data_IF_917498167558
#
_entry.id   IF_917498167558
#
_cell.length_a   1.000
_cell.length_b   1.000
_cell.length_c   1.000
_cell.angle_alpha   90.00
_cell.angle_beta   90.00
_cell.angle_gamma   90.00
#
_symmetry.space_group_name_H-M   'P 1'
#
loop_
_entity.id
_entity.type
_entity.pdbx_description
1 polymer ?
#
# COMPACT_ATOMS: atom_id res chain seq x y z
N UNK A 1 -10.87 -10.16 11.99
CA UNK A 1 -11.30 -9.79 11.35
C UNK A 1 -9.48 -9.87 10.51
N UNK A 2 -9.74 -10.25 9.22
CA UNK A 2 -8.44 -10.68 8.26
C UNK A 2 -7.93 -9.56 7.75
N UNK A 3 -6.07 -9.28 7.77
CA UNK A 3 -5.95 -8.17 6.80
C UNK A 3 -4.78 -8.78 6.17
N UNK A 4 -4.92 -8.27 4.73
CA UNK A 4 -3.79 -8.57 4.06
C UNK A 4 -2.78 -7.61 3.54
N UNK A 5 -1.74 -7.45 4.61
CA UNK A 5 -0.32 -6.59 3.68
C UNK A 5 0.32 -6.82 2.60
N UNK A 6 0.23 -6.10 1.87
CA UNK A 6 1.08 -6.32 0.44
C UNK A 6 1.85 -5.37 0.31
N UNK A 7 2.96 -6.51 0.13
CA UNK A 7 4.61 -5.81 -0.19
C UNK A 7 4.06 -4.82 -1.75
N UNK A 8 4.79 -4.01 -2.01
CA UNK A 8 4.40 -3.88 -2.93
C UNK A 8 5.58 -4.26 -4.22
N UNK A 9 6.10 -4.55 -4.23
CA UNK A 9 7.11 -5.90 -5.05
C UNK A 9 6.21 -7.25 -5.91
N UNK A 10 5.07 -7.32 -5.21
CA UNK A 10 3.87 -8.24 -6.00
C UNK A 10 2.85 -7.43 -7.01
N UNK A 11 2.90 -6.28 -6.42
CA UNK A 11 1.96 -5.38 -7.21
C UNK A 11 2.89 -5.00 -8.38
N UNK A 12 3.76 -4.65 -8.52
CA UNK A 12 5.21 -4.76 -9.58
C UNK A 12 4.91 -5.08 -10.36
N UNK A 13 5.12 -6.93 -9.72
CA UNK A 13 4.90 -8.21 -10.69
C UNK A 13 4.04 -8.65 -10.99
N UNK A 14 2.59 -8.36 -10.72
CA UNK A 14 1.26 -8.50 -11.69
C UNK A 14 1.17 -6.52 -12.63
N UNK A 15 1.72 -5.91 -12.41
CA UNK A 15 1.81 -5.15 -12.97
C UNK A 15 2.68 -5.94 -14.55
N UNK A 16 3.92 -6.00 -14.26
CA UNK A 16 4.84 -6.59 -15.40
C UNK A 16 4.10 -7.86 -16.11
N UNK A 17 3.28 -8.74 -15.29
CA UNK A 17 3.10 -10.01 -16.26
C UNK A 17 2.01 -9.15 -16.86
N UNK A 18 0.49 -8.51 -16.36
CA UNK A 18 -0.08 -7.76 -17.51
C UNK A 18 0.80 -6.88 -18.63
N UNK A 19 1.87 -6.22 -18.88
CA UNK A 19 2.01 -5.83 -19.56
C UNK A 19 3.18 -7.29 -20.60
N UNK A 20 3.43 -8.47 -19.99
CA UNK A 20 4.08 -9.04 -20.85
C UNK A 20 3.01 -9.48 -22.10
N UNK A 21 1.52 -10.16 -21.17
CA UNK A 21 0.57 -10.81 -21.99
C UNK A 21 -0.47 -10.12 -22.34
N UNK A 22 -1.00 -10.93 -23.62
CA UNK A 22 -1.87 -9.70 -24.44
C UNK A 22 -3.59 -9.89 -23.45
N UNK A 23 -3.84 -9.76 -22.09
CA UNK A 23 -5.26 -10.29 -21.61
C UNK A 23 -5.48 -10.49 -20.42
N UNK A 24 -6.28 -10.57 -19.90
CA UNK A 24 -6.23 -11.07 -18.48
C UNK A 24 -5.25 -12.05 -17.58
N UNK A 25 -4.38 -11.98 -16.62
CA UNK A 25 -3.15 -12.55 -16.19
C UNK A 25 -4.09 -12.78 -14.67
N UNK A 26 -3.02 -14.39 -14.23
CA UNK A 26 -3.71 -14.73 -13.45
C UNK A 26 -2.25 -15.62 -12.53
N UNK A 27 -1.85 -15.89 -11.46
CA UNK A 27 -0.86 -16.48 -10.95
C UNK A 27 -1.06 -16.61 -9.22
N UNK A 28 -0.22 -17.82 -8.85
CA UNK A 28 -0.13 -17.73 -7.38
C UNK A 28 0.41 -16.98 -6.11
N UNK A 29 0.56 -16.78 -5.04
CA UNK A 29 1.21 -15.75 -4.26
C UNK A 29 1.81 -16.56 -3.08
N UNK A 30 3.15 -16.31 -2.95
CA UNK A 30 4.11 -16.68 -1.69
C UNK A 30 3.82 -15.37 -1.01
N UNK A 31 3.24 -16.11 0.78
CA UNK A 31 4.06 -15.15 1.87
C UNK A 31 3.94 -16.09 2.89
N UNK A 32 3.56 -14.99 4.28
CA UNK A 32 3.64 -16.32 5.15
C UNK A 32 2.18 -15.55 6.10
N UNK A 33 1.39 -16.59 6.30
CA UNK A 33 0.40 -16.16 7.17
C UNK A 33 0.24 -16.83 8.65
N UNK A 34 -0.37 -15.55 9.68
CA UNK A 34 0.03 -15.31 11.26
C UNK A 34 -1.46 -15.83 11.29
N UNK A 35 -1.37 -16.61 12.31
CA UNK A 35 -2.88 -17.61 12.62
C UNK A 35 -3.35 -16.48 13.66
N UNK A 36 -2.96 -16.03 14.38
CA UNK A 36 -3.38 -15.26 15.73
C UNK A 36 -3.86 -14.07 15.38
N UNK A 37 -3.20 -13.19 14.69
CA UNK A 37 -3.72 -12.20 13.82
C UNK A 37 -4.76 -12.19 12.86
N UNK A 38 -4.57 -13.45 12.20
CA UNK A 38 -5.33 -13.52 10.86
C UNK A 38 -4.87 -12.51 9.89
N UNK A 39 -3.80 -12.30 9.81
CA UNK A 39 -2.88 -11.59 8.82
C UNK A 39 -2.02 -12.35 7.63
N UNK A 40 -2.37 -11.66 6.32
CA UNK A 40 -1.98 -12.88 5.26
C UNK A 40 -0.77 -11.63 4.94
N UNK A 41 0.95 -11.71 5.18
CA UNK A 41 1.62 -10.90 4.73
C UNK A 41 1.68 -11.50 3.09
N UNK A 42 1.79 -11.03 1.97
CA UNK A 42 1.64 -11.65 0.73
C UNK A 42 3.06 -10.85 0.11
N UNK A 43 4.26 -11.32 -0.13
CA UNK A 43 5.47 -10.77 -0.62
C UNK A 43 5.73 -11.31 -2.26
N UNK A 44 5.61 -12.13 -2.85
CA UNK A 44 5.87 -12.27 -3.94
C UNK A 44 4.53 -13.72 -4.79
N UNK A 45 4.81 -12.84 -6.45
CA UNK A 45 3.64 -13.64 -7.29
C UNK A 45 4.37 -14.39 -8.10
N UNK A 46 3.97 -15.23 -8.75
CA UNK A 46 4.17 -15.83 -10.24
C UNK A 46 3.08 -16.26 -11.03
N UNK A 47 3.87 -17.06 -11.92
CA UNK A 47 2.97 -17.00 -13.14
C UNK A 47 2.49 -18.54 -12.97
N UNK A 48 1.01 -18.97 -13.22
CA UNK A 48 0.65 -20.31 -13.51
C UNK A 48 0.25 -20.29 -14.95
N UNK A 49 0.78 -21.03 -15.80
CA UNK A 49 0.63 -21.22 -17.16
C UNK A 49 -0.42 -22.68 -17.22
N UNK A 50 -0.01 -23.16 -16.28
CA UNK A 50 -1.17 -24.97 -16.20
C UNK A 50 -0.15 -25.47 -14.56
N UNK A 51 -1.30 -26.50 -13.97
CA UNK A 51 -1.04 -27.15 -12.71
C UNK A 51 -0.13 -27.96 -12.87
N UNK A 52 0.42 -28.64 -13.73
CA UNK A 52 1.21 -29.44 -13.54
C UNK A 52 2.54 -29.03 -13.75
N UNK A 53 2.53 -27.68 -13.75
CA UNK A 53 4.25 -26.60 -13.14
C UNK A 53 4.41 -26.34 -11.98
N UNK A 54 2.92 -26.12 -11.71
CA UNK A 54 3.11 -25.69 -10.39
C UNK A 54 3.92 -26.21 -8.71
N UNK A 55 4.16 -27.45 -8.56
CA UNK A 55 4.97 -28.09 -7.87
C UNK A 55 6.14 -27.56 -7.93
N UNK A 56 6.97 -27.98 -9.10
CA UNK A 56 8.41 -27.52 -9.53
C UNK A 56 8.60 -25.99 -9.48
N UNK A 57 7.70 -24.86 -9.68
CA UNK A 57 8.15 -23.74 -9.77
C UNK A 57 8.36 -23.24 -8.20
N UNK A 58 7.07 -24.18 -7.33
CA UNK A 58 6.88 -23.81 -5.37
C UNK A 58 8.46 -24.33 -4.99
N UNK A 59 9.27 -25.66 -5.68
CA UNK A 59 10.31 -25.97 -5.47
C UNK A 59 11.75 -25.23 -5.58
N UNK A 60 11.45 -24.40 -6.39
CA UNK A 60 12.73 -23.15 -6.73
C UNK A 60 12.42 -22.34 -5.95
N UNK A 61 10.98 -21.81 -5.56
CA UNK A 61 10.60 -20.65 -4.71
C UNK A 61 11.40 -21.23 -3.40
N UNK A 62 10.88 -22.60 -3.18
CA UNK A 62 11.35 -22.88 -1.65
C UNK A 62 12.62 -23.22 -1.02
N UNK A 63 13.64 -23.47 -2.20
CA UNK A 63 14.78 -23.33 -2.38
C UNK A 63 15.70 -21.58 -1.91
N UNK A 64 14.81 -20.62 -2.51
CA UNK A 64 15.71 -19.15 -2.22
C UNK A 64 14.71 -18.48 -0.71
N UNK A 65 13.44 -19.42 -0.46
CA UNK A 65 12.82 -18.24 0.10
C UNK A 65 11.90 -19.75 0.71
N UNK A 66 12.39 -19.98 2.16
CA UNK A 66 12.08 -21.75 2.66
C UNK A 66 11.26 -21.19 3.70
N UNK A 67 10.75 -20.16 3.95
CA UNK A 67 9.84 -19.44 5.40
C UNK A 67 8.18 -18.92 4.08
N UNK A 68 8.41 -19.02 3.24
CA UNK A 68 7.32 -18.82 2.19
C UNK A 68 6.23 -19.43 1.69
N UNK A 69 5.11 -19.81 1.99
CA UNK A 69 4.15 -20.79 1.68
C UNK A 69 2.81 -20.17 0.48
N UNK A 70 2.37 -20.99 -0.47
CA UNK A 70 1.06 -20.80 -1.52
C UNK A 70 0.11 -20.44 -0.42
N UNK A 71 -0.11 -18.92 -0.38
CA UNK A 71 -1.09 -18.20 0.11
C UNK A 71 -2.37 -17.97 -0.47
N UNK A 72 -2.68 -18.44 -2.00
CA UNK A 72 -3.24 -17.86 -2.80
C UNK A 72 -3.01 -17.46 -4.21
N UNK A 73 -3.95 -16.86 -4.66
CA UNK A 73 -4.04 -16.36 -5.92
C UNK A 73 -3.89 -15.08 -6.38
N UNK A 74 -3.00 -14.23 -7.24
CA UNK A 74 -3.50 -13.50 -8.19
C UNK A 74 -4.48 -13.30 -9.11
N UNK A 75 -5.24 -12.32 -9.52
CA UNK A 75 -5.98 -12.18 -11.25
C UNK A 75 -5.89 -10.38 -11.31
N UNK A 76 -6.26 -10.36 -12.59
CA UNK A 76 -6.63 -9.25 -13.09
C UNK A 76 -7.94 -8.71 -13.77
N UNK A 77 -8.70 -9.58 -14.21
CA UNK A 77 -9.84 -9.43 -14.23
C UNK A 77 -10.85 -10.66 -13.17
N UNK A 78 -12.24 -10.23 -13.36
CA UNK A 78 -13.39 -10.79 -12.59
C UNK A 78 -13.67 -12.15 -13.38
N UNK A 79 -12.75 -13.07 -13.16
CA UNK A 79 -12.52 -14.04 -13.67
C UNK A 79 -12.46 -15.02 -12.33
N UNK A 80 -13.56 -16.55 -13.08
CA UNK A 80 -13.23 -17.54 -11.67
C UNK A 80 -12.00 -17.96 -11.01
N UNK A 81 -12.14 -17.78 -9.99
CA UNK A 81 -10.74 -18.01 -8.60
C UNK A 81 -9.91 -19.81 -9.05
N UNK A 82 -8.42 -19.05 -9.29
CA UNK A 82 -7.65 -20.52 -9.66
C UNK A 82 -7.52 -21.29 -8.26
N UNK A 83 -8.08 -22.34 -8.57
CA UNK A 83 -8.38 -23.27 -7.11
C UNK A 83 -6.81 -23.92 -6.71
N UNK A 84 -6.14 -22.76 -6.20
CA UNK A 84 -4.70 -24.03 -5.73
C UNK A 84 -4.59 -24.49 -4.54
N UNK A 85 -3.99 -25.37 -4.67
CA UNK A 85 -3.71 -26.89 -3.49
C UNK A 85 -3.29 -25.84 -2.23
N UNK A 86 -3.78 -25.46 -1.39
CA UNK A 86 -3.28 -24.70 -0.26
C UNK A 86 -4.11 -25.21 1.11
N UNK A 87 -2.93 -25.08 1.84
CA UNK A 87 -3.18 -25.96 3.39
C UNK A 87 -4.28 -24.88 4.07
N UNK A 88 -4.18 -23.63 3.83
CA UNK A 88 -4.65 -22.81 4.39
C UNK A 88 -5.87 -22.07 3.70
N UNK A 89 -6.83 -21.10 4.21
CA UNK A 89 -7.73 -20.91 3.80
C UNK A 89 -7.35 -19.50 2.41
N UNK A 90 -7.37 -19.76 1.29
CA UNK A 90 -6.44 -18.75 -0.25
C UNK A 90 -7.12 -17.35 -0.34
N UNK A 91 -5.94 -16.86 -0.47
CA UNK A 91 -6.14 -15.15 -0.24
C UNK A 91 -6.49 -15.21 -1.87
N UNK A 92 -7.30 -14.83 -2.79
CA UNK A 92 -7.55 -13.62 -3.67
C UNK A 92 -7.14 -12.65 -3.90
N UNK A 93 -6.03 -11.97 -4.22
CA UNK A 93 -6.08 -10.82 -4.92
C UNK A 93 -6.44 -10.57 -6.31
N UNK A 94 -7.37 -8.86 -6.43
CA UNK A 94 -7.38 -8.36 -7.65
C UNK A 94 -7.17 -6.94 -7.68
N UNK A 95 -6.57 -7.51 -8.93
CA UNK A 95 -6.01 -6.34 -9.21
C UNK A 95 -6.69 -5.86 -10.67
N UNK A 96 -7.44 -4.65 -10.51
CA UNK A 96 -7.67 -4.14 -11.65
C UNK A 96 -7.87 -2.18 -11.15
N UNK A 97 -6.86 -1.42 -11.40
CA UNK A 97 -7.54 -0.70 -10.22
C UNK A 97 -6.75 -0.69 -9.06
N UNK A 98 -7.35 -0.06 -8.33
CA UNK A 98 -7.23 -0.55 -6.90
C UNK A 98 -7.36 -1.98 -5.71
N UNK A 99 -6.17 -2.53 -5.46
CA UNK A 99 -6.14 -4.00 -5.41
C UNK A 99 -7.48 -3.67 -4.27
N UNK A 100 -7.86 -4.99 -4.35
CA UNK A 100 -9.22 -5.76 -3.62
C UNK A 100 -8.72 -7.48 -2.95
N UNK A 101 -8.99 -7.63 -2.18
CA UNK A 101 -8.49 -8.88 -1.51
C UNK A 101 -9.40 -9.97 -0.71
N UNK A 102 -9.74 -11.15 -1.09
CA UNK A 102 -10.97 -12.13 -0.71
C UNK A 102 -10.05 -13.08 0.10
N UNK A 103 -10.95 -13.45 1.10
CA UNK A 103 -11.10 -14.86 1.69
C UNK A 103 -12.33 -15.68 1.89
N UNK A 104 -12.56 -16.66 1.02
CA UNK A 104 -13.91 -17.29 1.15
C UNK A 104 -15.23 -16.23 0.36
N UNK A 105 -14.13 -15.44 -0.60
CA UNK A 105 -15.40 -14.76 -0.72
C UNK A 105 -15.65 -13.51 -0.47
N UNK A 106 -15.32 -13.23 1.30
CA UNK A 106 -15.71 -12.20 1.33
C UNK A 106 -14.16 -11.02 1.61
N UNK A 107 -14.31 -9.95 1.20
CA UNK A 107 -13.50 -8.92 1.41
C UNK A 107 -13.12 -8.87 2.36
N UNK A 108 -11.54 -8.40 3.00
CA UNK A 108 -10.70 -8.32 3.88
C UNK A 108 -9.76 -7.09 3.83
N UNK A 109 -9.52 -6.35 4.77
CA UNK A 109 -8.85 -5.33 4.08
C UNK A 109 -7.13 -5.49 4.04
N UNK A 110 -7.20 -4.57 3.28
CA UNK A 110 -5.77 -4.32 2.88
C UNK A 110 -5.39 -3.24 3.46
N UNK A 111 -3.66 -3.22 4.10
CA UNK A 111 -2.27 -2.72 4.13
C UNK A 111 -1.40 -2.60 2.72
N UNK A 112 -0.76 -1.43 2.36
CA UNK A 112 0.32 -1.61 1.62
C UNK A 112 1.56 -1.16 2.34
N UNK A 113 2.22 -2.14 2.68
CA UNK A 113 3.38 -2.14 3.45
C UNK A 113 4.91 -2.62 2.74
N UNK A 114 5.70 -1.52 2.47
CA UNK A 114 6.88 -1.60 1.79
C UNK A 114 7.90 -2.08 3.01
N UNK A 115 9.14 -2.92 2.79
CA UNK A 115 10.18 -3.00 3.74
C UNK A 115 11.09 -1.81 3.48
N UNK A 116 12.16 -1.51 4.03
CA UNK A 116 12.92 -0.18 4.40
C UNK A 116 13.77 -0.08 2.85
N UNK A 117 14.06 -1.66 2.24
CA UNK A 117 14.59 -1.59 0.79
C UNK A 117 14.13 -1.26 -0.32
N UNK A 118 12.37 -1.63 -0.41
CA UNK A 118 11.46 -1.77 -1.14
C UNK A 118 11.11 0.35 -1.44
N UNK A 119 10.87 0.37 0.04
CA UNK A 119 10.58 1.82 0.05
C UNK A 119 11.52 2.85 -0.48
N UNK A 120 13.20 2.47 -0.67
CA UNK A 120 14.02 3.09 -1.20
C UNK A 120 13.56 2.94 -2.38
N UNK A 121 13.60 1.83 -3.23
CA UNK A 121 13.39 1.45 -4.33
C UNK A 121 12.53 2.53 -5.06
N UNK A 122 10.70 2.27 -4.24
CA UNK A 122 9.65 2.91 -4.89
C UNK A 122 9.81 4.60 -4.96
N UNK A 123 10.50 4.97 -3.88
CA UNK A 123 11.18 6.54 -3.84
C UNK A 123 11.81 6.83 -5.42
N UNK A 124 12.66 6.09 -5.77
CA UNK A 124 13.70 6.21 -6.87
C UNK A 124 12.93 6.29 -8.02
N UNK A 125 11.98 5.31 -8.29
CA UNK A 125 10.93 5.50 -9.38
C UNK A 125 10.45 6.07 -9.71
N UNK A 126 9.59 6.72 -8.54
CA UNK A 126 8.68 7.58 -8.05
C UNK A 126 9.28 9.15 -8.60
N UNK A 127 10.67 9.08 -8.21
CA UNK A 127 11.61 10.05 -8.64
C UNK A 127 11.84 10.46 -10.32
N UNK A 128 11.82 9.21 -10.52
CA UNK A 128 11.83 9.17 -12.22
C UNK A 128 10.65 9.25 -12.81
N UNK A 129 9.57 8.65 -12.12
CA UNK A 129 8.58 9.07 -12.95
C UNK A 129 8.17 10.59 -13.34
N UNK A 130 8.57 11.30 -11.72
CA UNK A 130 8.47 12.78 -11.68
C UNK A 130 9.50 13.61 -12.70
N UNK A 131 10.52 13.21 -12.90
CA UNK A 131 11.47 13.37 -13.96
C UNK A 131 11.07 13.15 -15.33
N UNK A 132 10.43 12.38 -15.64
CA UNK A 132 9.90 12.18 -17.18
C UNK A 132 8.40 12.72 -17.62
N UNK A 133 8.23 13.23 -15.94
CA UNK A 133 6.25 14.24 -16.40
C UNK A 133 6.66 15.20 -17.37
N UNK A 134 5.73 16.07 -18.08
CA UNK A 134 5.45 17.36 -18.60
C UNK A 134 5.24 17.91 -17.58
N UNK A 135 5.53 19.62 -17.76
CA UNK A 135 5.48 20.32 -16.95
C UNK A 135 3.80 20.61 -16.52
N UNK A 136 3.07 20.35 -18.18
CA UNK A 136 1.33 20.38 -17.62
C UNK A 136 1.17 19.05 -16.62
N UNK A 137 1.59 17.59 -16.31
CA UNK A 137 1.37 16.82 -15.67
C UNK A 137 1.93 17.05 -13.87
N UNK A 138 3.32 17.33 -13.82
CA UNK A 138 3.62 17.93 -12.76
C UNK A 138 2.74 18.89 -12.26
N UNK A 139 2.11 20.26 -12.85
CA UNK A 139 1.10 21.49 -12.51
C UNK A 139 -0.31 20.54 -12.27
N UNK A 140 -0.37 19.39 -12.59
CA UNK A 140 -1.51 19.08 -12.56
C UNK A 140 -1.50 17.97 -11.03
N UNK A 141 -0.39 16.95 -11.02
CA UNK A 141 -0.14 16.62 -9.88
C UNK A 141 -0.24 17.48 -8.49
N UNK A 142 0.41 18.60 -9.06
CA UNK A 142 0.63 19.65 -7.60
C UNK A 142 -0.93 19.90 -7.48
N UNK A 143 -1.47 20.64 -8.27
CA UNK A 143 -2.81 21.08 -7.92
C UNK A 143 -3.38 19.42 -7.25
N UNK A 144 -3.92 18.21 -7.64
CA UNK A 144 -4.60 17.41 -6.91
C UNK A 144 -3.90 17.45 -5.94
N UNK A 145 -2.51 17.35 -5.88
CA UNK A 145 -2.21 17.00 -4.15
C UNK A 145 -2.29 17.89 -3.55
N UNK A 146 -2.14 19.82 -3.75
CA UNK A 146 -2.93 20.82 -2.89
C UNK A 146 -4.52 20.74 -3.21
N UNK A 147 -5.32 20.19 -3.56
CA UNK A 147 -6.64 19.86 -3.31
C UNK A 147 -6.74 18.97 -2.39
N UNK A 148 -6.29 17.88 -2.57
CA UNK A 148 -5.90 16.50 -1.57
C UNK A 148 -6.11 17.40 0.07
N UNK A 149 -4.74 18.16 0.44
CA UNK A 149 -4.46 18.81 1.06
C UNK A 149 -5.02 19.57 2.00
N UNK A 150 -5.72 20.52 1.44
CA UNK A 150 -6.71 21.27 1.36
C UNK A 150 -7.83 20.38 2.16
N UNK A 151 -8.62 19.44 1.36
CA UNK A 151 -9.51 18.82 2.22
C UNK A 151 -9.23 17.84 3.14
N UNK A 152 -7.63 17.51 3.54
CA UNK A 152 -7.39 16.80 4.98
C UNK A 152 -7.53 17.77 5.76
N UNK A 153 -7.23 19.07 5.67
CA UNK A 153 -7.09 20.48 6.31
C UNK A 153 -8.19 20.54 6.92
N UNK A 154 -9.43 20.60 6.05
CA UNK A 154 -11.22 20.89 6.51
C UNK A 154 -11.02 19.64 7.06
N UNK A 155 -10.97 18.38 7.29
CA UNK A 155 -11.33 16.87 7.89
C UNK A 155 -10.49 17.45 9.64
N UNK A 156 -9.46 17.46 10.11
CA UNK A 156 -8.76 17.89 11.06
C UNK A 156 -9.10 18.86 11.69
N UNK A 157 -10.24 19.98 11.02
CA UNK A 157 -10.68 21.51 11.51
C UNK A 157 -11.77 20.81 12.07
N UNK A 158 -12.90 20.29 10.89
CA UNK A 158 -13.94 19.43 11.92
C UNK A 158 -14.05 18.65 13.12
N UNK A 159 -12.76 17.81 12.65
CA UNK A 159 -12.59 16.62 14.21
C UNK A 159 -12.15 17.76 15.26
N UNK A 160 -11.68 18.31 15.41
CA UNK A 160 -11.29 19.50 16.39
C UNK A 160 -12.53 20.39 16.63
N UNK A 161 -13.43 20.84 15.68
CA UNK A 161 -14.68 21.33 16.69
C UNK A 161 -16.00 20.43 16.39
N UNK A 162 -15.72 19.01 16.45
CA UNK A 162 -16.34 18.05 17.07
C UNK A 162 -16.10 17.95 18.69
N UNK A 163 -14.57 17.34 18.16
CA UNK A 163 -14.06 17.31 20.00
C UNK A 163 -14.17 18.36 20.39
N UNK A 164 -14.32 20.04 20.63
CA UNK A 164 -14.50 20.96 21.31
C UNK A 164 -15.66 21.08 22.14
N UNK A 165 -17.28 19.92 21.12
CA UNK A 165 -17.98 19.78 21.51
C UNK A 165 -18.53 18.68 22.69
N UNK A 166 -17.46 17.86 23.06
CA UNK A 166 -17.90 16.42 24.05
C UNK A 166 -16.14 15.78 24.55
N UNK A 167 -15.84 15.37 25.19
CA UNK A 167 -15.16 14.92 25.87
C UNK A 167 -14.81 13.59 24.19
N UNK A 168 -12.98 13.78 24.52
CA UNK A 168 -12.42 12.56 22.99
C UNK A 168 -12.46 10.90 23.60
N UNK A 169 -12.41 10.28 22.90
CA UNK A 169 -12.49 8.71 23.41
C UNK A 169 -10.69 8.26 23.36
N UNK A 170 -10.59 7.08 23.77
CA UNK A 170 -8.85 7.37 23.70
C UNK A 170 -8.10 7.04 22.36
N UNK A 171 -9.06 6.58 21.37
CA UNK A 171 -8.16 6.21 20.11
C UNK A 171 -8.22 7.65 19.39
N UNK A 172 -9.24 8.57 19.44
CA UNK A 172 -9.05 10.47 19.69
C UNK A 172 -7.93 11.15 20.20
N UNK A 173 -7.65 10.51 21.25
CA UNK A 173 -6.12 11.10 22.47
C UNK A 173 -4.79 10.74 21.40
N UNK A 174 -5.03 9.95 20.70
CA UNK A 174 -4.23 9.30 19.98
C UNK A 174 -3.85 10.08 18.70
N UNK A 175 -4.97 10.43 18.31
CA UNK A 175 -5.12 11.39 16.75
C UNK A 175 -4.57 12.90 17.25
N UNK A 176 -5.19 13.54 18.53
CA UNK A 176 -4.99 15.14 18.88
C UNK A 176 -3.40 14.84 19.24
N UNK A 177 -2.71 13.39 19.85
CA UNK A 177 -1.42 13.62 19.98
C UNK A 177 -0.59 14.39 18.47
N UNK A 178 -0.64 13.01 17.55
CA UNK A 178 -0.24 13.40 16.17
C UNK A 178 -0.63 14.79 15.62
N UNK A 179 -1.73 15.18 15.40
CA UNK A 179 -1.82 16.44 15.35
C UNK A 179 -0.67 17.46 16.10
N UNK A 180 -1.31 17.42 17.40
CA UNK A 180 -0.05 18.66 18.16
C UNK A 180 1.21 18.18 17.72
N UNK A 181 2.14 16.84 17.51
CA UNK A 181 3.39 17.07 16.94
C UNK A 181 3.87 17.64 15.57
N UNK A 182 2.62 17.43 14.58
CA UNK A 182 2.79 18.13 13.62
C UNK A 182 3.26 19.61 13.42
N UNK A 183 1.87 20.53 14.59
CA UNK A 183 2.05 21.81 14.83
C UNK A 183 3.20 22.18 15.24
N UNK A 184 3.91 21.34 15.87
CA UNK A 184 5.18 22.04 16.94
C UNK A 184 6.52 21.69 15.63
N UNK A 185 6.12 20.52 14.44
CA UNK A 185 7.09 20.64 13.72
C UNK A 185 7.06 21.44 12.82
N UNK A 186 5.84 22.28 12.56
CA UNK A 186 5.74 23.53 11.23
C UNK A 186 6.16 24.74 12.19
N UNK A 187 5.80 24.34 13.78
CA UNK A 187 6.59 26.16 14.62
C UNK A 187 7.97 25.99 14.24
N UNK A 188 8.76 24.91 14.41
CA UNK A 188 9.94 24.94 14.04
C UNK A 188 10.69 25.20 12.99
N UNK A 189 10.34 25.25 11.60
CA UNK A 189 10.32 24.97 10.41
C UNK A 189 10.13 26.67 10.15
N UNK A 190 9.20 27.14 10.79
CA UNK A 190 9.02 28.57 10.54
C UNK A 190 10.21 29.41 11.41
N UNK A 191 10.70 29.13 11.99
CA UNK A 191 11.95 29.46 12.92
C UNK A 191 13.67 29.14 12.39
N UNK A 192 13.57 28.63 11.28
CA UNK A 192 14.80 28.39 10.75
C UNK A 192 14.95 29.82 9.95
N UNK A 193 16.33 30.18 10.09
CA UNK A 193 17.01 31.31 9.60
C UNK A 193 17.24 31.09 7.45
N UNK A 194 17.27 29.94 7.28
CA UNK A 194 17.12 29.94 6.15
C UNK A 194 16.36 29.51 5.17
N UNK A 195 15.51 29.96 3.97
CA UNK A 195 14.82 29.29 3.93
C UNK A 195 14.75 27.71 2.79
N UNK A 196 16.10 28.24 2.46
CA UNK A 196 16.09 26.45 1.55
C UNK A 196 16.47 25.38 1.78
N UNK A 197 16.39 25.03 3.22
CA UNK A 197 15.63 23.19 3.85
C UNK A 197 14.21 23.75 3.61
N UNK A 198 13.94 25.03 3.59
CA UNK A 198 12.04 24.12 3.57
C UNK A 198 11.24 23.42 2.50
N UNK A 199 11.58 23.58 1.86
CA UNK A 199 10.99 22.82 0.34
C UNK A 199 10.97 21.34 0.63
N UNK A 200 12.45 20.89 1.54
CA UNK A 200 12.04 19.51 1.75
C UNK A 200 11.51 18.83 3.00
N UNK A 201 11.35 20.08 4.16
CA UNK A 201 10.60 19.31 4.86
C UNK A 201 9.07 20.11 4.42
N UNK A 202 8.63 20.39 4.01
CA UNK A 202 7.45 20.85 3.43
C UNK A 202 7.27 19.55 2.95
N UNK A 203 7.72 18.68 2.21
CA UNK A 203 7.07 17.63 1.17
C UNK A 203 6.87 16.34 2.58
N UNK A 204 8.14 16.68 3.56
CA UNK A 204 7.81 15.37 5.07
C UNK A 204 6.90 15.99 5.61
N UNK A 205 6.52 17.37 5.86
CA UNK A 205 5.01 17.61 6.28
C UNK A 205 4.08 16.97 5.90
N UNK A 206 4.04 17.23 4.21
CA UNK A 206 2.76 16.83 3.34
C UNK A 206 2.42 15.38 3.58
N UNK A 207 3.75 14.92 3.70
CA UNK A 207 3.61 13.36 3.90
C UNK A 207 3.15 12.42 5.44
N UNK A 208 3.43 13.79 6.62
CA UNK A 208 2.83 13.24 7.78
C UNK A 208 1.20 13.77 7.78
N UNK A 209 0.91 14.84 6.71
CA UNK A 209 -0.40 14.78 6.85
C UNK A 209 -0.93 13.94 6.52
N UNK A 210 -0.66 13.27 5.20
CA UNK A 210 -1.42 12.41 3.88
C UNK A 210 -1.53 10.71 5.04
N UNK A 211 -0.71 10.44 6.32
CA UNK A 211 -0.83 9.62 7.53
C UNK A 211 -1.73 9.61 8.21
N UNK A 212 -2.10 10.70 8.34
CA UNK A 212 -2.99 11.42 9.39
C UNK A 212 -3.86 10.63 8.98
N UNK A 213 -4.94 9.48 9.50
CA UNK A 213 -6.59 9.19 9.03
C UNK A 213 -7.41 9.67 10.28
N UNK A 214 -7.56 11.03 9.92
CA UNK A 214 -8.50 11.63 10.04
C UNK A 214 -10.15 12.66 9.22
#
# INVERSE_FOLDING_TARGET
>A
MSLAILHPLLLLHISEHQTRVKGPVAGGILGVYESESQTYALFLGFEIDTTDGLQERLALFHEVYPHLELLGSYQTADHDTIDLPTKIKPVSLRVNGTPSAFVEGKSIKIEIKPTPFEEIGLNTIAAADTSQKSATQLANDAKTGLDTFHARIANIQTFLRTLASRRPTPDEYSKLRQINELNTQLALLQNEPDPSPRLIDLTLLFHAIKKLDV
#
